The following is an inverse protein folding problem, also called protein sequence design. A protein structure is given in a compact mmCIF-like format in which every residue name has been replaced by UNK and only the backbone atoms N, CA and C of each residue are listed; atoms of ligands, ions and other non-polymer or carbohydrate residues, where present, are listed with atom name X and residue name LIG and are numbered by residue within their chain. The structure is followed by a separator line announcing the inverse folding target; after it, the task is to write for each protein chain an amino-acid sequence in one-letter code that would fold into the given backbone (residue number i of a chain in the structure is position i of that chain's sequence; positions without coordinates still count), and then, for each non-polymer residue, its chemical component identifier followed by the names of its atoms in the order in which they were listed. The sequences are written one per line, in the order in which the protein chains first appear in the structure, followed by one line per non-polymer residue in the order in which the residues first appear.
data_IF_247064225296
#
_entry.id   IF_247064225296
#
_cell.length_a   1.000
_cell.length_b   1.000
_cell.length_c   1.000
_cell.angle_alpha   90.00
_cell.angle_beta   90.00
_cell.angle_gamma   90.00
#
_symmetry.space_group_name_H-M   'P 1'
#
loop_
_entity.id
_entity.type
_entity.pdbx_description
1 polymer ?
#
# COMPACT_ATOMS: atom_id res chain seq x y z
N UNK A 1 5.91 15.14 6.80
CA UNK A 1 6.75 14.86 5.57
C UNK A 1 6.07 16.15 4.24
N UNK A 2 6.87 16.37 3.25
CA UNK A 2 6.05 17.20 2.36
C UNK A 2 6.69 17.33 1.16
N UNK A 3 5.99 16.67 0.35
CA UNK A 3 6.68 16.68 -1.57
C UNK A 3 6.81 17.96 -2.03
N UNK A 4 7.91 18.46 -2.44
CA UNK A 4 8.14 19.75 -2.91
C UNK A 4 7.66 20.14 -4.74
N UNK A 5 8.23 19.04 -4.61
CA UNK A 5 8.35 18.85 -6.49
C UNK A 5 9.17 17.31 -6.92
N UNK A 6 7.93 17.12 -8.02
CA UNK A 6 8.42 15.57 -8.50
C UNK A 6 9.01 15.78 -10.30
N UNK A 7 9.94 15.63 -10.64
CA UNK A 7 10.32 15.47 -12.15
C UNK A 7 10.28 13.91 -12.63
N UNK A 8 9.54 13.62 -14.03
CA UNK A 8 9.49 12.68 -14.12
C UNK A 8 9.56 12.69 -15.50
N UNK A 9 10.40 11.75 -16.03
CA UNK A 9 10.86 11.09 -17.43
C UNK A 9 10.55 9.80 -17.68
N UNK A 10 9.67 9.78 -19.19
CA UNK A 10 9.48 8.50 -19.64
C UNK A 10 8.28 7.81 -18.37
N UNK A 11 7.72 7.95 -17.83
CA UNK A 11 6.87 7.52 -16.89
C UNK A 11 5.12 6.98 -17.54
N UNK A 12 4.80 6.00 -17.56
CA UNK A 12 3.33 6.07 -18.64
C UNK A 12 3.26 6.89 -19.47
N UNK A 13 2.70 7.58 -19.58
CA UNK A 13 2.27 8.45 -20.64
C UNK A 13 3.57 9.88 -20.25
N UNK A 14 3.53 9.80 -19.22
CA UNK A 14 4.03 11.38 -18.94
C UNK A 14 5.85 11.80 -19.18
N UNK A 15 6.10 12.05 -20.22
CA UNK A 15 7.44 12.26 -21.36
C UNK A 15 7.97 12.66 -20.08
N UNK A 16 8.56 14.42 -20.43
CA UNK A 16 9.74 14.75 -19.62
C UNK A 16 8.69 16.23 -18.85
N UNK A 17 8.01 15.69 -17.59
CA UNK A 17 7.19 16.58 -16.85
C UNK A 17 7.62 17.25 -14.92
N UNK A 18 7.21 18.27 -15.27
CA UNK A 18 8.21 18.83 -13.66
C UNK A 18 6.51 19.58 -12.85
N UNK A 19 6.67 18.67 -11.89
CA UNK A 19 5.34 19.49 -11.06
C UNK A 19 6.20 20.16 -9.53
N UNK A 20 5.28 21.03 -9.51
CA UNK A 20 6.04 21.90 -8.06
C UNK A 20 4.33 21.49 -7.41
N UNK A 21 4.27 21.22 -5.61
CA UNK A 21 3.42 20.71 -5.03
C UNK A 21 3.27 22.24 -4.14
N UNK A 22 1.85 22.83 -3.64
CA UNK A 22 1.93 23.36 -2.27
C UNK A 22 2.06 22.91 -1.03
N UNK A 23 2.31 22.94 0.60
CA UNK A 23 2.90 22.31 1.33
C UNK A 23 1.82 22.14 1.99
N UNK A 24 0.42 22.61 1.48
CA UNK A 24 -1.10 22.41 2.06
C UNK A 24 -1.58 21.70 0.79
N UNK A 25 -2.64 21.91 0.09
CA UNK A 25 -2.88 21.10 -0.82
C UNK A 25 -2.96 21.49 -2.41
N UNK A 26 -2.49 21.23 -3.16
CA UNK A 26 -2.78 20.96 -4.54
C UNK A 26 -4.11 20.07 -5.38
N UNK A 27 -4.59 20.54 -6.24
CA UNK A 27 -5.48 20.00 -6.76
C UNK A 27 -4.89 19.92 -8.44
N UNK A 28 -5.17 18.58 -8.61
CA UNK A 28 -4.48 18.77 -10.56
C UNK A 28 -5.55 18.42 -10.92
N UNK A 29 -6.15 19.12 -12.10
CA UNK A 29 -6.82 19.61 -12.87
C UNK A 29 -6.57 18.98 -14.26
N UNK A 30 -7.25 18.37 -14.90
CA UNK A 30 -7.22 18.23 -16.53
C UNK A 30 -8.89 16.85 -16.80
N UNK A 31 -8.19 16.51 -18.19
CA UNK A 31 -9.48 15.62 -18.88
C UNK A 31 -9.08 14.53 -18.46
N UNK A 32 -10.07 13.50 -18.69
CA UNK A 32 -9.78 11.95 -18.43
C UNK A 32 -8.66 11.87 -19.61
N UNK A 33 -7.58 10.53 -18.59
CA UNK A 33 -6.31 9.96 -19.85
C UNK A 33 -5.24 11.22 -19.88
N UNK A 34 -5.42 12.32 -19.19
CA UNK A 34 -4.48 13.41 -19.41
C UNK A 34 -3.26 13.31 -18.01
N UNK A 35 -2.95 12.04 -17.83
CA UNK A 35 -2.04 11.24 -17.00
C UNK A 35 -2.05 11.57 -15.59
N UNK A 36 -3.13 12.33 -14.96
CA UNK A 36 -3.48 12.53 -13.58
C UNK A 36 -3.15 11.26 -12.78
N UNK A 37 -3.42 10.41 -12.55
CA UNK A 37 -3.40 9.17 -12.13
C UNK A 37 -2.07 8.74 -12.12
N UNK A 38 -1.88 8.87 -13.11
CA UNK A 38 0.41 8.40 -13.33
C UNK A 38 1.09 9.56 -12.70
N UNK A 39 0.53 10.84 -12.04
CA UNK A 39 1.33 11.40 -11.64
C UNK A 39 0.86 10.54 -9.63
N UNK A 40 -0.06 11.11 -9.41
CA UNK A 40 -0.24 10.31 -8.13
C UNK A 40 0.33 8.88 -7.90
N UNK A 41 0.17 7.94 -9.18
CA UNK A 41 1.23 6.79 -9.18
C UNK A 41 2.51 6.96 -8.94
N UNK A 42 3.98 7.92 -9.26
CA UNK A 42 4.75 8.45 -9.61
C UNK A 42 5.02 8.68 -8.08
N UNK A 43 4.03 9.57 -7.26
CA UNK A 43 4.26 10.02 -6.03
C UNK A 43 4.70 9.19 -5.24
N UNK A 44 3.36 8.31 -5.04
CA UNK A 44 3.12 6.63 -4.66
C UNK A 44 4.52 5.47 -4.80
N UNK A 45 4.63 5.27 -5.90
CA UNK A 45 6.16 4.72 -6.25
C UNK A 45 7.35 5.45 -5.34
N UNK A 46 7.46 6.66 -5.00
CA UNK A 46 8.40 6.94 -4.36
C UNK A 46 8.11 6.47 -2.88
N UNK A 47 7.27 6.36 -2.31
CA UNK A 47 6.39 6.35 -1.14
C UNK A 47 6.80 4.67 -0.85
N UNK A 48 6.70 3.69 -1.88
CA UNK A 48 6.81 2.77 -1.13
C UNK A 48 7.73 1.93 -2.13
N UNK A 49 8.27 2.36 -3.14
CA UNK A 49 8.95 1.43 -3.84
C UNK A 49 8.34 0.58 -5.11
N UNK A 50 6.56 0.31 -4.73
CA UNK A 50 5.67 -0.42 -5.88
C UNK A 50 4.79 0.69 -6.14
N UNK A 51 4.48 -0.10 -7.34
CA UNK A 51 3.03 0.80 -8.16
C UNK A 51 1.97 0.14 -7.25
N UNK A 52 0.55 1.18 -7.43
CA UNK A 52 -0.65 0.26 -7.02
C UNK A 52 -1.22 0.00 -8.52
N UNK A 53 -0.80 0.18 -9.31
CA UNK A 53 -1.52 -0.31 -11.14
C UNK A 53 -0.83 -1.28 -11.64
N UNK A 54 0.51 -1.29 -11.68
CA UNK A 54 1.45 -2.08 -12.48
C UNK A 54 1.50 -3.28 -12.09
N UNK A 55 1.58 -4.20 -12.56
CA UNK A 55 1.99 -5.83 -12.13
C UNK A 55 3.39 -6.16 -12.46
N UNK A 56 3.97 -5.33 -13.05
CA UNK A 56 6.01 -5.22 -13.49
C UNK A 56 6.14 -4.37 -13.82
N UNK A 57 7.16 -4.14 -13.85
CA UNK A 57 8.09 -2.93 -13.90
C UNK A 57 8.02 -2.43 -15.15
N UNK A 58 8.30 -2.76 -16.21
CA UNK A 58 7.98 -2.46 -17.19
C UNK A 58 6.95 -1.72 -17.90
N UNK A 59 5.86 -1.80 -17.26
CA UNK A 59 4.56 -1.17 -17.73
C UNK A 59 4.18 0.38 -16.52
N UNK A 60 5.20 0.60 -16.29
CA UNK A 60 5.27 1.64 -16.02
C UNK A 60 6.36 2.71 -16.70
N UNK A 61 7.48 1.91 -17.72
CA UNK A 61 8.05 2.20 -18.56
C UNK A 61 7.08 2.88 -19.78
N UNK A 62 7.23 4.54 -20.26
CA UNK A 62 6.74 4.70 -21.77
C UNK A 62 6.83 3.71 -22.67
N UNK A 63 6.02 4.03 -23.88
CA UNK A 63 6.11 2.73 -24.86
C UNK A 63 7.57 2.99 -25.86
N UNK A 64 8.29 2.32 -26.03
CA UNK A 64 9.15 2.56 -27.02
C UNK A 64 10.58 3.37 -26.32
N UNK A 65 10.57 3.47 -25.07
CA UNK A 65 11.42 3.81 -23.73
C UNK A 65 11.88 2.29 -23.13
N UNK A 66 13.54 2.62 -23.43
CA UNK A 66 13.99 1.43 -22.37
C UNK A 66 14.41 1.67 -20.94
N UNK A 67 14.13 3.39 -20.57
CA UNK A 67 14.35 3.74 -18.85
C UNK A 67 13.20 4.77 -19.05
N UNK A 68 12.64 5.01 -17.29
CA UNK A 68 11.91 5.90 -16.60
C UNK A 68 12.66 6.41 -15.53
N UNK A 69 12.55 7.51 -15.39
CA UNK A 69 12.95 8.10 -13.78
C UNK A 69 11.89 8.93 -13.35
N UNK A 70 11.73 8.71 -11.92
CA UNK A 70 10.51 10.02 -10.41
C UNK A 70 11.38 10.53 -10.19
N UNK A 71 11.87 11.70 -9.91
CA UNK A 71 12.68 11.85 -8.76
C UNK A 71 11.85 12.66 -7.32
N UNK A 72 11.56 12.92 -6.81
CA UNK A 72 10.89 13.52 -5.74
C UNK A 72 11.57 14.45 -4.80
N UNK A 73 11.30 16.10 -4.67
CA UNK A 73 12.05 16.41 -3.44
C UNK A 73 10.73 16.72 -2.47
N UNK A 74 12.09 17.07 -0.99
CA UNK A 74 11.00 17.00 -0.07
C UNK A 74 11.94 18.21 1.23
N UNK A 75 10.78 19.05 1.59
CA UNK A 75 11.47 19.82 2.43
C UNK A 75 11.34 19.61 4.43
N UNK A 76 10.73 18.49 4.30
CA UNK A 76 10.54 18.57 5.84
C UNK A 76 10.16 16.81 6.26
N UNK A 77 11.66 16.06 6.60
CA UNK A 77 13.56 16.73 6.46
C UNK A 77 13.40 17.14 4.78
N UNK A 78 14.72 17.83 4.64
CA UNK A 78 14.95 17.65 3.45
C UNK A 78 15.85 16.75 2.75
N UNK A 79 15.16 16.01 1.84
CA UNK A 79 16.09 14.75 1.74
C UNK A 79 14.96 14.66 -0.38
N UNK A 80 15.85 13.96 -1.17
CA UNK A 80 15.43 13.50 -2.23
C UNK A 80 15.40 11.86 -2.42
N UNK A 81 14.21 11.33 -3.26
CA UNK A 81 14.20 10.01 -3.83
C UNK A 81 13.59 9.85 -4.98
N UNK A 82 14.66 8.87 -5.71
CA UNK A 82 14.50 8.50 -6.89
C UNK A 82 14.49 7.29 -6.93
N UNK A 83 13.44 7.00 -8.00
CA UNK A 83 13.37 5.46 -8.53
C UNK A 83 13.41 5.60 -10.29
N UNK A 84 14.40 4.68 -10.72
CA UNK A 84 14.86 4.10 -11.90
C UNK A 84 14.57 2.77 -12.59
N UNK A 85 13.50 3.06 -12.83
CA UNK A 85 13.14 1.67 -13.86
C UNK A 85 13.84 1.45 -15.13
N UNK A 86 13.98 -0.04 -15.66
CA UNK A 86 14.51 -0.16 -17.06
C UNK A 86 14.15 -1.72 -17.84
N UNK A 87 13.93 -1.87 -18.66
CA UNK A 87 13.15 -3.06 -19.26
C UNK A 87 14.44 -4.67 -18.79
N UNK A 88 15.45 -3.87 -17.98
CA UNK A 88 16.28 -5.51 -17.76
C UNK A 88 17.34 -5.44 -18.73
N UNK A 89 17.87 -4.60 -19.71
CA UNK A 89 18.46 -4.70 -20.73
C UNK A 89 18.46 -3.21 -21.48
N UNK A 90 19.66 -2.65 -21.78
CA UNK A 90 19.39 -1.02 -22.31
C UNK A 90 20.41 -0.68 -23.32
N UNK A 91 19.95 -0.72 -23.99
CA UNK A 91 21.08 -0.35 -25.81
C UNK A 91 22.54 0.38 -25.26
N UNK A 92 23.25 0.32 -25.58
CA UNK A 92 24.30 0.83 -25.12
C UNK A 92 25.17 1.48 -26.60
N UNK A 93 25.28 3.13 -26.98
CA UNK A 93 25.94 3.57 -28.11
C UNK A 93 24.84 3.39 -29.29
N UNK A 94 25.08 3.51 -30.23
CA UNK A 94 24.39 4.06 -31.75
C UNK A 94 23.74 2.58 -32.24
N UNK A 95 24.81 1.12 -31.56
CA UNK A 95 24.31 0.06 -32.22
C UNK A 95 23.10 -0.55 -31.52
N UNK A 96 21.90 -0.85 -32.16
CA UNK A 96 20.47 -1.00 -31.44
C UNK A 96 20.84 -2.98 -31.16
N UNK A 97 21.86 -3.19 -31.74
CA UNK A 97 22.40 -4.88 -31.38
C UNK A 97 22.60 -5.38 -29.73
N UNK A 98 23.52 -4.15 -29.65
CA UNK A 98 24.85 -3.78 -28.58
C UNK A 98 23.83 -3.40 -27.05
N UNK A 99 23.50 -4.42 -26.41
CA UNK A 99 22.65 -4.29 -25.22
C UNK A 99 23.21 -4.82 -24.42
N UNK A 100 23.23 -4.02 -22.58
CA UNK A 100 23.59 -4.20 -20.90
C UNK A 100 22.53 -5.03 -20.94
N UNK A 101 22.83 -5.94 -19.63
CA UNK A 101 22.29 -5.97 -18.86
C UNK A 101 22.22 -5.12 -17.26
N UNK A 102 20.98 -4.62 -16.99
CA UNK A 102 21.06 -3.59 -16.24
C UNK A 102 19.69 -4.05 -15.37
N UNK A 103 19.72 -3.96 -13.75
CA UNK A 103 18.82 -3.98 -12.91
C UNK A 103 17.40 -3.58 -13.50
N UNK A 104 16.01 -3.92 -13.36
CA UNK A 104 14.88 -3.62 -13.82
C UNK A 104 14.19 -2.60 -12.94
N UNK A 105 14.38 -2.57 -11.64
CA UNK A 105 14.39 -1.15 -10.50
C UNK A 105 15.63 -0.91 -9.85
N UNK A 106 16.13 0.71 -9.70
CA UNK A 106 16.84 1.08 -9.22
C UNK A 106 16.16 2.46 -7.80
N UNK A 107 16.44 1.64 -6.51
CA UNK A 107 16.08 2.94 -5.72
C UNK A 107 17.44 3.63 -5.10
N UNK A 108 16.84 4.97 -5.15
CA UNK A 108 18.05 5.97 -4.43
C UNK A 108 17.31 7.00 -3.45
N UNK A 109 18.08 7.23 -2.53
CA UNK A 109 17.97 8.10 -1.28
C UNK A 109 18.95 8.74 -1.54
N UNK A 110 19.14 10.05 -1.56
CA UNK A 110 20.02 11.52 -1.90
C UNK A 110 21.09 10.90 -2.30
N UNK A 111 20.76 10.50 -4.04
CA UNK A 111 21.50 9.72 -4.76
C UNK A 111 22.28 8.49 -4.38
N UNK A 112 22.00 7.86 -3.11
CA UNK A 112 22.71 6.74 -2.65
C UNK A 112 21.80 5.73 -3.18
N UNK A 113 22.26 4.66 -4.13
CA UNK A 113 21.27 3.03 -3.92
C UNK A 113 21.26 2.70 -2.66
N UNK A 114 20.08 2.54 -2.52
CA UNK A 114 19.16 1.38 -1.58
C UNK A 114 18.37 0.30 -1.79
N UNK A 115 18.47 -0.71 -1.02
CA UNK A 115 17.31 -1.76 -1.29
C UNK A 115 16.15 -1.40 -0.71
N UNK A 116 14.62 -1.83 -1.07
CA UNK A 116 13.54 -1.94 -0.66
C UNK A 116 13.47 -1.68 0.53
N UNK A 117 13.35 -2.23 1.29
CA UNK A 117 13.47 -1.87 2.38
C UNK A 117 14.00 -1.12 3.67
N UNK A 118 14.90 -0.54 2.90
CA UNK A 118 16.14 0.89 3.32
C UNK A 118 15.22 2.25 2.57
N UNK A 119 14.38 1.75 1.55
CA UNK A 119 13.89 3.16 0.60
C UNK A 119 12.47 3.10 1.42
N UNK A 120 11.81 2.25 1.35
CA UNK A 120 10.20 2.40 2.03
C UNK A 120 10.07 2.64 3.05
N UNK A 121 8.89 3.91 3.57
CA UNK A 121 8.34 4.40 4.64
C UNK A 121 9.72 5.92 4.85
N UNK A 122 10.56 6.33 3.76
CA UNK A 122 11.22 7.46 4.02
C UNK A 122 10.18 8.30 3.84
N UNK A 123 9.40 7.66 2.87
CA UNK A 123 7.97 8.90 2.41
C UNK A 123 7.19 7.96 2.67
N UNK A 124 6.01 8.94 3.69
CA UNK A 124 4.47 8.13 3.43
C UNK A 124 3.54 8.72 2.87
N UNK A 125 2.54 7.95 2.17
CA UNK A 125 1.38 8.30 1.22
C UNK A 125 -0.01 7.45 1.51
N UNK A 126 -0.88 7.99 1.90
CA UNK A 126 -1.96 7.44 1.86
C UNK A 126 -3.30 7.71 0.69
N UNK A 127 -3.28 6.84 -0.09
CA UNK A 127 -3.92 6.69 -1.50
C UNK A 127 -5.24 6.08 -1.25
N UNK A 128 -6.38 7.42 -1.56
CA UNK A 128 -7.83 7.04 -2.20
C UNK A 128 -7.99 7.00 -2.88
N UNK A 129 -8.16 5.95 -3.88
CA UNK A 129 -9.30 5.72 -5.20
C UNK A 129 -10.21 4.90 -5.62
N UNK A 130 -10.52 5.16 -6.60
CA UNK A 130 -12.02 4.57 -7.20
C UNK A 130 -11.91 2.91 -6.82
N UNK A 131 -10.74 2.20 -6.86
CA UNK A 131 -10.14 0.63 -7.03
C UNK A 131 -10.75 0.34 -5.56
N UNK A 132 -10.60 1.43 -4.60
CA UNK A 132 -10.59 1.11 -2.64
C UNK A 132 -11.68 0.22 -2.63
N UNK A 133 -12.89 0.45 -3.14
CA UNK A 133 -14.02 -0.29 -3.33
C UNK A 133 -13.72 -1.98 -3.28
N UNK A 134 -12.70 -2.81 -3.86
CA UNK A 134 -11.99 -3.89 -4.00
C UNK A 134 -11.63 -4.44 -2.78
N UNK A 135 -11.18 -3.45 -2.19
CA UNK A 135 -11.83 -4.16 -0.36
C UNK A 135 -12.65 -4.73 -0.02
N UNK A 136 -13.53 -4.60 -0.09
CA UNK A 136 -15.20 -4.53 -0.02
C UNK A 136 -15.24 -6.11 -0.42
N UNK A 137 -15.45 -5.82 -2.24
CA UNK A 137 -15.77 -6.78 -2.63
C UNK A 137 -14.92 -7.96 -2.97
N UNK A 138 -13.38 -7.78 -3.54
CA UNK A 138 -12.94 -8.32 -4.07
C UNK A 138 -12.19 -9.63 -3.23
N UNK A 139 -11.13 -10.60 -3.37
CA UNK A 139 -10.92 -11.34 -3.00
C UNK A 139 -9.28 -11.11 -1.37
N UNK A 140 -9.14 -12.14 -0.86
CA UNK A 140 -8.29 -12.14 0.67
C UNK A 140 -7.29 -11.58 0.06
N UNK A 141 -6.47 -11.32 -0.87
CA UNK A 141 -5.54 -11.10 -1.82
C UNK A 141 -4.79 -9.50 -1.94
N UNK A 142 -6.07 -8.60 -2.48
CA UNK A 142 -6.25 -7.43 -1.95
C UNK A 142 -6.03 -6.56 -1.20
N UNK A 143 -7.04 -7.40 -0.14
CA UNK A 143 -6.97 -7.08 1.04
C UNK A 143 -5.23 -7.01 2.03
N UNK A 144 -4.89 -8.31 1.44
CA UNK A 144 -3.52 -8.48 2.26
C UNK A 144 -2.93 -7.69 2.10
N UNK A 145 -2.97 -7.08 0.56
CA UNK A 145 -1.99 -5.95 -0.21
C UNK A 145 -2.12 -4.54 0.51
N UNK A 146 -3.22 -4.40 1.04
CA UNK A 146 -3.96 -3.10 1.49
C UNK A 146 -3.12 -3.42 3.22
N UNK A 147 -2.61 -3.95 3.97
CA UNK A 147 -2.02 -4.61 5.12
C UNK A 147 -0.69 -4.50 4.83
N UNK A 148 -0.40 -5.18 4.12
CA UNK A 148 1.35 -5.25 3.43
C UNK A 148 1.65 -3.79 3.52
N UNK A 149 0.85 -3.21 2.47
CA UNK A 149 1.56 -1.47 2.15
C UNK A 149 1.74 -0.31 3.06
N UNK A 150 0.50 -0.87 3.37
CA UNK A 150 0.37 0.33 5.29
C UNK A 150 1.50 -0.21 6.17
N UNK A 151 1.62 -1.42 6.42
CA UNK A 151 2.70 -1.75 7.68
C UNK A 151 3.89 -1.79 7.05
N UNK A 152 3.91 -2.06 5.92
CA UNK A 152 5.49 -1.79 5.06
C UNK A 152 5.27 -0.36 5.13
N UNK A 153 4.69 0.73 5.14
CA UNK A 153 5.32 2.19 5.12
C UNK A 153 5.53 2.54 6.94
N UNK A 154 5.49 1.78 8.30
CA UNK A 154 5.52 2.20 9.25
C UNK A 154 6.58 1.85 9.81
N UNK A 155 6.54 0.69 9.61
CA UNK A 155 7.64 -0.70 10.43
C UNK A 155 8.56 -1.22 9.66
N UNK A 156 9.57 -0.99 9.89
CA UNK A 156 11.14 -1.55 8.75
C UNK A 156 11.18 -3.52 9.45
N UNK A 157 10.78 -3.63 11.06
CA UNK A 157 10.52 -5.00 10.62
C UNK A 157 9.69 -5.89 10.13
N UNK A 158 8.04 -5.07 10.05
CA UNK A 158 7.36 -5.72 9.22
C UNK A 158 7.92 -6.30 7.93
N UNK A 159 8.83 -4.91 7.12
CA UNK A 159 9.35 -5.18 5.56
C UNK A 159 10.31 -6.16 5.45
N UNK A 160 11.12 -6.24 6.75
CA UNK A 160 11.95 -7.61 6.92
C UNK A 160 11.19 -8.77 6.99
N UNK A 161 10.54 -8.92 7.68
CA UNK A 161 9.45 -9.84 8.10
C UNK A 161 8.80 -10.56 6.84
N UNK A 162 8.35 -9.39 6.32
CA UNK A 162 7.64 -9.88 5.04
C UNK A 162 8.44 -10.61 4.05
N UNK A 163 9.58 -9.83 3.71
CA UNK A 163 10.56 -10.34 2.69
C UNK A 163 11.51 -11.47 3.25
N UNK A 164 11.44 -11.53 4.57
CA UNK A 164 11.94 -13.07 4.80
C UNK A 164 11.30 -14.22 4.58
N UNK A 165 9.61 -14.18 5.09
CA UNK A 165 8.63 -14.69 5.23
C UNK A 165 8.35 -14.75 3.62
N UNK A 166 7.75 -14.61 2.54
CA UNK A 166 8.08 -14.27 1.60
C UNK A 166 8.84 -15.44 0.39
N UNK A 167 10.72 -15.01 0.90
CA UNK A 167 11.58 -15.63 0.48
C UNK A 167 11.66 -17.35 1.30
N UNK A 168 11.01 -17.68 2.74
CA UNK A 168 11.06 -18.90 3.15
C UNK A 168 9.47 -19.65 2.26
N UNK A 169 8.92 -19.11 2.27
CA UNK A 169 7.36 -19.55 1.97
C UNK A 169 7.42 -19.95 0.39
N UNK A 170 8.20 -19.27 -0.46
CA UNK A 170 8.67 -20.35 -2.06
C UNK A 170 9.72 -21.26 -1.84
N UNK A 171 10.32 -21.29 -1.23
CA UNK A 171 11.80 -22.50 -0.66
C UNK A 171 10.75 -23.39 -0.40
N UNK A 172 10.28 -23.26 0.39
CA UNK A 172 9.33 -23.97 1.10
C UNK A 172 8.38 -24.76 0.40
N UNK A 173 7.74 -23.88 -0.55
CA UNK A 173 6.55 -24.84 -1.32
C UNK A 173 7.39 -25.49 -2.70
N UNK A 174 8.59 -25.13 -2.82
CA UNK A 174 9.60 -25.50 -3.88
C UNK A 174 9.79 -26.98 -3.33
N UNK A 175 10.30 -27.11 -1.69
CA UNK A 175 10.50 -28.15 -1.61
C UNK A 175 9.58 -29.25 -0.96
N UNK A 176 8.24 -28.86 -0.96
CA UNK A 176 7.15 -30.26 -0.84
C UNK A 176 6.74 -30.41 -2.40
N UNK A 177 6.82 -29.18 -3.02
CA UNK A 177 6.41 -29.75 -4.28
C UNK A 177 7.59 -30.86 -4.75
N UNK A 178 8.90 -30.98 -4.81
CA UNK A 178 10.26 -31.93 -4.23
C UNK A 178 9.67 -33.47 -4.07
N UNK A 179 9.34 -33.30 -2.85
CA UNK A 179 8.71 -33.90 -1.94
C UNK A 179 7.04 -35.43 -2.22
N UNK A 180 6.84 -34.17 -2.86
CA UNK A 180 5.57 -35.22 -3.87
C UNK A 180 5.87 -35.60 -4.85
N UNK A 181 7.03 -35.19 -5.53
CA UNK A 181 7.27 -35.87 -7.04
C UNK A 181 8.36 -36.87 -6.44
N UNK A 182 8.97 -36.89 -5.58
CA UNK A 182 9.77 -37.73 -4.77
C UNK A 182 10.03 -38.30 -3.24
N UNK A 183 8.95 -38.65 -3.17
CA UNK A 183 9.38 -39.07 -1.62
C UNK A 183 10.76 -39.66 -0.99
N UNK A 184 11.73 -40.07 -1.66
CA UNK A 184 12.72 -39.99 -0.98
C UNK A 184 13.75 -38.77 -0.64
N UNK A 185 13.15 -37.61 -1.10
CA UNK A 185 13.75 -36.43 -0.57
C UNK A 185 13.69 -36.11 0.63
N UNK A 186 12.27 -36.41 1.36
CA UNK A 186 11.58 -35.94 2.59
C UNK A 186 12.98 -36.89 3.46
N UNK A 187 12.81 -38.65 3.04
CA UNK A 187 13.70 -39.76 4.02
C UNK A 187 14.86 -39.65 3.97
N UNK A 188 15.40 -38.69 2.80
CA UNK A 188 17.24 -38.74 2.47
C UNK A 188 17.58 -37.36 3.80
N UNK A 189 18.81 -38.03 4.35
CA UNK A 189 19.41 -37.04 5.47
C UNK A 189 19.38 -35.43 4.86
N UNK A 190 18.32 -35.05 5.13
CA UNK A 190 18.45 -33.35 4.97
C UNK A 190 17.13 -32.86 4.47
N UNK A 191 16.24 -33.89 3.99
CA UNK A 191 14.68 -33.31 3.74
C UNK A 191 13.73 -32.80 4.56
N UNK A 192 13.86 -33.42 6.10
CA UNK A 192 12.65 -32.78 7.31
C UNK A 192 13.90 -31.87 7.86
N UNK A 193 15.24 -31.74 8.32
CA UNK A 193 16.11 -30.76 8.45
C UNK A 193 15.72 -29.40 7.51
N UNK A 194 15.75 -29.38 6.22
CA UNK A 194 15.06 -28.26 5.66
C UNK A 194 14.22 -27.80 5.43
N UNK A 195 12.89 -28.55 5.41
CA UNK A 195 11.78 -28.32 6.13
C UNK A 195 11.50 -27.50 7.13
N UNK A 196 11.88 -28.04 8.46
CA UNK A 196 12.30 -27.76 10.14
C UNK A 196 12.85 -26.51 9.57
N UNK A 197 13.93 -25.91 9.01
CA UNK A 197 14.69 -24.53 8.86
C UNK A 197 13.64 -23.49 8.37
N UNK A 198 12.83 -24.22 7.06
CA UNK A 198 11.97 -23.13 6.71
C UNK A 198 10.73 -22.73 7.70
N UNK A 199 9.99 -23.74 8.17
CA UNK A 199 9.30 -23.73 9.31
C UNK A 199 9.53 -22.80 10.30
N UNK A 200 10.69 -23.24 10.99
CA UNK A 200 11.21 -21.89 11.77
C UNK A 200 11.39 -20.46 11.43
N UNK A 201 11.41 -20.53 10.12
CA UNK A 201 11.62 -18.72 9.36
C UNK A 201 10.88 -18.08 9.40
N UNK A 202 9.74 -18.93 8.94
CA UNK A 202 8.15 -18.81 8.60
C UNK A 202 7.50 -18.55 10.04
N UNK A 203 7.04 -19.74 10.71
CA UNK A 203 6.80 -18.84 12.10
C UNK A 203 7.06 -17.77 12.72
N UNK A 204 8.17 -17.52 12.79
CA UNK A 204 9.06 -16.17 13.24
C UNK A 204 8.59 -15.07 12.45
N UNK A 205 8.84 -15.24 11.55
CA UNK A 205 8.25 -13.63 10.72
C UNK A 205 6.88 -14.07 10.64
N UNK A 206 6.57 -14.96 10.56
CA UNK A 206 4.88 -14.85 10.17
C UNK A 206 3.68 -14.52 11.03
N UNK A 207 4.56 -14.65 12.56
CA UNK A 207 3.80 -14.49 13.73
C UNK A 207 3.88 -12.88 13.96
N UNK A 208 5.10 -12.25 13.85
CA UNK A 208 4.96 -11.27 13.50
C UNK A 208 4.29 -10.28 12.48
N UNK A 209 4.20 -10.29 11.89
CA UNK A 209 3.25 -10.12 10.31
C UNK A 209 2.12 -10.05 11.38
N UNK A 210 1.32 -11.80 11.61
CA UNK A 210 0.05 -11.64 11.87
C UNK A 210 -0.08 -10.99 13.14
N UNK A 211 0.85 -10.51 14.18
CA UNK A 211 0.67 -9.38 15.45
C UNK A 211 0.20 -7.99 14.77
N UNK A 212 1.39 -7.24 13.71
CA UNK A 212 1.38 -6.03 13.39
C UNK A 212 0.06 -5.50 12.93
N UNK A 213 -0.94 -7.00 11.86
CA UNK A 213 -1.85 -6.76 11.18
C UNK A 213 -3.37 -6.85 12.24
N UNK A 214 -2.87 -7.91 12.86
CA UNK A 214 -3.95 -7.61 14.27
C UNK A 214 -3.96 -5.89 14.92
N UNK A 215 -3.17 -5.94 15.39
CA UNK A 215 -2.76 -4.40 15.68
C UNK A 215 -3.65 -3.52 15.44
N UNK A 216 -3.60 -2.91 13.70
CA UNK A 216 -3.84 -2.51 12.85
C UNK A 216 -5.50 -2.44 13.03
N UNK A 217 -5.74 -3.69 12.55
CA UNK A 217 -7.22 -3.99 12.49
C UNK A 217 -8.14 -3.56 13.98
N UNK A 218 -7.19 -4.06 15.06
CA UNK A 218 -7.98 -3.39 16.40
C UNK A 218 -8.07 -2.09 16.48
N UNK A 219 -6.54 -1.23 16.16
CA UNK A 219 -6.74 -0.22 16.03
C UNK A 219 -7.84 0.89 14.95
N UNK A 220 -8.33 0.11 13.83
CA UNK A 220 -8.94 0.47 13.41
C UNK A 220 -10.85 0.35 13.73
N UNK A 221 -10.80 -0.67 14.60
CA UNK A 221 -11.97 -1.16 15.00
C UNK A 221 -12.01 0.07 16.22
N UNK A 222 -11.14 -0.17 16.93
CA UNK A 222 -11.24 1.18 18.16
C UNK A 222 -11.87 2.94 17.80
N UNK A 223 -11.75 3.22 16.73
CA UNK A 223 -12.30 4.21 15.93
C UNK A 223 -13.96 5.08 15.75
N UNK A 224 -14.36 3.68 16.06
CA UNK A 224 -16.16 3.43 16.16
C UNK A 224 -16.55 3.93 14.89
N UNK A 225 -17.65 5.07 14.82
CA UNK A 225 -18.25 5.40 14.14
C UNK A 225 -17.88 6.16 13.14
N UNK A 226 -18.62 6.23 11.87
CA UNK A 226 -18.36 7.32 10.79
C UNK A 226 -20.36 7.41 10.16
N UNK A 227 -21.03 8.85 10.20
CA UNK A 227 -21.60 9.28 9.97
C UNK A 227 -22.80 7.83 10.23
N UNK A 228 -22.84 8.12 11.72
CA UNK A 228 -23.78 7.34 12.64
C UNK A 228 -23.67 5.52 12.26
N UNK A 229 -22.74 4.94 11.39
CA UNK A 229 -22.51 3.69 10.80
C UNK A 229 -21.89 3.29 11.76
N UNK A 230 -21.59 2.46 12.18
CA UNK A 230 -20.82 1.30 13.34
C UNK A 230 -20.08 0.18 12.60
N UNK A 231 -18.96 0.64 12.03
CA UNK A 231 -17.91 -0.03 11.61
C UNK A 231 -16.88 -1.42 11.88
N UNK A 232 -16.81 -2.51 11.72
CA UNK A 232 -15.80 -3.30 12.34
C UNK A 232 -15.02 -3.92 11.48
N UNK A 233 -13.70 -4.26 11.29
CA UNK A 233 -13.10 -5.77 10.74
C UNK A 233 -13.58 -7.00 11.28
N UNK A 234 -13.69 -8.00 10.71
CA UNK A 234 -13.22 -9.31 11.57
C UNK A 234 -12.15 -9.98 10.93
N UNK A 235 -10.86 -10.09 11.82
CA UNK A 235 -9.93 -10.70 11.18
C UNK A 235 -9.85 -12.29 11.29
N UNK A 236 -9.97 -13.23 10.02
CA UNK A 236 -9.72 -14.19 10.30
C UNK A 236 -7.80 -14.54 9.66
N UNK A 237 -7.65 -15.10 10.83
CA UNK A 237 -6.04 -15.22 11.31
C UNK A 237 -5.44 -16.51 11.19
N UNK A 238 -4.94 -17.09 9.89
CA UNK A 238 -4.51 -18.07 9.77
C UNK A 238 -2.98 -18.48 10.62
N UNK A 239 -3.60 -18.19 12.09
CA UNK A 239 -1.84 -18.78 12.65
C UNK A 239 -1.03 -19.99 12.19
N UNK A 240 -0.07 -19.74 12.17
CA UNK A 240 1.28 -20.55 11.74
C UNK A 240 2.14 -20.99 13.36
N UNK A 241 1.92 -22.37 13.06
CA UNK A 241 2.81 -22.61 14.40
C UNK A 241 3.33 -24.25 13.98
N UNK A 242 4.08 -24.64 14.79
CA UNK A 242 4.86 -25.88 15.30
C UNK A 242 3.75 -27.08 14.70
N UNK A 243 2.93 -26.89 15.41
CA UNK A 243 2.02 -28.05 15.58
C UNK A 243 0.57 -27.60 14.37
N UNK A 244 0.42 -26.13 13.66
CA UNK A 244 -0.07 -26.33 12.90
C UNK A 244 0.44 -27.09 11.25
N UNK A 245 1.48 -26.65 10.99
CA UNK A 245 2.67 -27.33 10.09
C UNK A 245 2.13 -28.98 10.03
N UNK A 246 2.96 -29.86 11.39
CA UNK A 246 2.09 -31.05 11.62
C UNK A 246 1.61 -30.99 11.53
N UNK A 247 0.00 -30.44 11.86
CA UNK A 247 -0.99 -31.17 11.41
C UNK A 247 -1.68 -31.11 10.42
N UNK A 248 -0.88 -30.48 9.02
CA UNK A 248 -1.56 -30.24 7.88
C UNK A 248 -0.13 -30.61 7.08
N UNK A 249 0.62 -31.62 7.55
CA UNK A 249 1.94 -31.80 6.94
C UNK A 249 1.82 -32.86 5.38
N UNK A 250 0.56 -34.03 5.66
CA UNK A 250 0.76 -34.61 4.54
C UNK A 250 -0.40 -33.85 3.31
N UNK A 251 -1.24 -32.97 3.79
CA UNK A 251 -2.13 -32.10 3.08
C UNK A 251 -1.61 -31.17 2.35
N UNK A 252 -0.05 -30.47 2.87
CA UNK A 252 0.53 -29.55 2.26
C UNK A 252 1.69 -30.03 1.61
N UNK A 253 2.14 -31.62 1.47
CA UNK A 253 2.67 -32.35 0.76
C UNK A 253 1.83 -32.23 -0.72
N UNK A 254 0.92 -33.46 -0.25
CA UNK A 254 -0.34 -33.36 -1.66
C UNK A 254 -0.40 -32.10 -2.10
N UNK A 255 -0.89 -30.92 -1.63
CA UNK A 255 -1.03 -29.54 -2.49
C UNK A 255 0.20 -28.97 -2.86
N UNK A 256 1.41 -29.01 -2.84
CA UNK A 256 2.94 -28.77 -2.78
C UNK A 256 2.76 -27.11 -2.50
N UNK A 257 1.79 -27.18 -1.74
CA UNK A 257 2.37 -25.29 -0.93
C UNK A 257 1.83 -25.51 0.79
N UNK A 258 2.54 -24.43 1.30
CA UNK A 258 1.79 -24.28 2.54
C UNK A 258 0.24 -23.75 2.42
N UNK A 259 -0.27 -24.27 3.45
CA UNK A 259 -1.52 -24.14 4.20
C UNK A 259 -2.16 -23.62 5.17
N UNK A 260 -0.73 -23.23 6.29
CA UNK A 260 -0.91 -22.04 7.29
C UNK A 260 -0.27 -20.96 7.36
N UNK A 261 -0.97 -19.80 7.95
CA UNK A 261 0.12 -18.78 7.95
C UNK A 261 -0.06 -17.45 7.05
N UNK A 262 0.30 -15.83 7.52
CA UNK A 262 -0.31 -14.77 7.34
C UNK A 262 -0.34 -15.18 5.38
N UNK A 263 -0.09 -15.82 4.72
CA UNK A 263 -0.39 -15.36 3.36
C UNK A 263 -1.85 -16.35 2.98
N UNK A 264 -2.38 -16.84 3.43
CA UNK A 264 -3.71 -17.35 4.53
C UNK A 264 -4.97 -16.34 4.47
N UNK A 265 -4.41 -14.98 5.31
CA UNK A 265 -5.08 -14.54 6.23
C UNK A 265 -6.23 -13.53 5.63
N UNK A 266 -7.23 -13.27 6.36
CA UNK A 266 -8.03 -12.27 5.89
C UNK A 266 -8.67 -11.44 6.64
N UNK A 267 -9.64 -10.56 6.05
CA UNK A 267 -10.65 -9.74 7.21
C UNK A 267 -11.81 -9.53 6.45
N UNK A 268 -12.75 -9.26 7.25
CA UNK A 268 -14.28 -8.90 6.40
C UNK A 268 -14.97 -7.84 6.82
N UNK A 269 -15.54 -6.75 6.41
CA UNK A 269 -16.30 -5.69 6.16
C UNK A 269 -17.80 -6.08 7.54
N UNK A 270 -17.60 -5.58 8.62
CA UNK A 270 -18.91 -5.64 9.05
C UNK A 270 -19.21 -4.35 9.36
N UNK A 271 -20.68 -4.27 9.90
CA UNK A 271 -21.41 -3.02 9.88
C UNK A 271 -22.38 -3.09 10.74
N UNK A 272 -23.12 -2.45 11.80
CA UNK A 272 -23.74 -2.94 12.89
C UNK A 272 -25.13 -2.71 11.89
N UNK A 273 -26.14 -3.32 12.49
CA UNK A 273 -27.51 -3.01 11.76
C UNK A 273 -28.29 -1.51 12.88
N UNK A 274 -29.09 -0.66 12.06
CA UNK A 274 -29.46 0.74 12.87
C UNK A 274 -30.07 0.12 13.23
N UNK A 275 -31.82 -0.48 12.99
CA UNK A 275 -32.86 -1.06 13.40
C UNK A 275 -33.31 -1.84 14.11
N UNK A 276 -31.97 -2.74 14.49
CA UNK A 276 -32.17 -3.97 15.42
C UNK A 276 -32.20 -3.66 16.83
N UNK A 277 -33.34 -3.31 17.90
CA UNK A 277 -33.24 -2.22 19.25
C UNK A 277 -33.33 -3.52 20.48
N UNK A 278 -32.97 -5.03 19.69
CA UNK A 278 -33.03 -6.21 20.38
C UNK A 278 -31.58 -6.84 20.66
N UNK A 279 -31.02 -6.84 19.37
CA UNK A 279 -29.28 -7.42 19.24
C UNK A 279 -28.33 -6.50 18.63
N UNK A 280 -27.18 -6.85 18.93
CA UNK A 280 -26.42 -5.59 18.76
C UNK A 280 -25.21 -6.83 17.71
N UNK A 281 -26.33 -7.06 16.41
CA UNK A 281 -26.24 -7.62 14.88
C UNK A 281 -25.21 -7.18 14.15
N UNK A 282 -24.06 -7.55 14.08
CA UNK A 282 -23.02 -6.87 13.05
C UNK A 282 -22.77 -7.63 11.81
N UNK A 283 -23.28 -7.15 10.37
CA UNK A 283 -23.28 -8.02 9.06
C UNK A 283 -22.46 -7.72 8.27
N UNK A 284 -22.32 -8.78 7.68
CA UNK A 284 -20.94 -8.30 6.12
C UNK A 284 -21.93 -7.45 5.52
N UNK A 285 -20.53 -6.67 4.85
CA UNK A 285 -21.03 -5.32 4.24
C UNK A 285 -20.56 -6.01 2.50
N UNK A 286 -20.05 -6.54 2.60
CA UNK A 286 -19.73 -7.65 0.94
C UNK A 286 -21.64 -7.64 0.59
N UNK A 287 -21.83 -8.98 1.19
CA UNK A 287 -23.24 -9.47 1.17
C UNK A 287 -24.53 -8.78 1.46
N UNK A 288 -24.78 -7.97 2.34
CA UNK A 288 -25.90 -7.50 2.80
C UNK A 288 -25.93 -5.38 3.00
N UNK A 289 -24.73 -4.88 2.79
CA UNK A 289 -24.41 -3.49 2.83
C UNK A 289 -24.57 -3.09 0.96
N UNK A 290 -25.79 -1.79 1.36
CA UNK A 290 -26.03 -0.84 -0.25
C UNK A 290 -24.91 -0.50 -0.63
N UNK A 291 -24.54 0.03 -1.56
CA UNK A 291 -23.29 0.46 -2.44
C UNK A 291 -22.62 1.76 -1.73
N UNK A 292 -23.64 2.62 -0.95
CA UNK A 292 -23.02 4.00 -0.03
C UNK A 292 -22.84 3.22 1.49
N UNK A 293 -23.55 2.26 2.11
CA UNK A 293 -22.49 1.53 3.08
C UNK A 293 -21.05 1.00 3.05
N UNK A 294 -21.18 0.35 1.86
CA UNK A 294 -19.68 -0.30 1.09
C UNK A 294 -18.89 0.47 1.14
N UNK A 295 -18.92 2.19 0.27
CA UNK A 295 -17.77 3.29 0.34
C UNK A 295 -17.87 3.65 1.42
N UNK A 296 -18.46 3.92 2.71
CA UNK A 296 -18.73 4.63 3.86
C UNK A 296 -17.43 3.47 4.46
N UNK A 297 -17.73 2.44 4.48
CA UNK A 297 -16.77 1.66 5.02
C UNK A 297 -15.44 1.47 4.59
N UNK A 298 -15.13 1.63 3.39
CA UNK A 298 -13.98 1.66 2.78
C UNK A 298 -13.72 3.07 3.27
N UNK A 299 -14.26 4.09 3.72
CA UNK A 299 -13.77 5.61 3.92
C UNK A 299 -13.31 5.75 5.21
N UNK A 300 -13.71 4.75 6.29
CA UNK A 300 -14.40 4.94 7.55
C UNK A 300 -12.49 3.93 7.48
N UNK A 301 -12.30 3.13 7.12
CA UNK A 301 -10.44 1.82 6.46
C UNK A 301 -9.68 3.40 6.53
N UNK A 302 -9.87 3.62 5.48
CA UNK A 302 -9.09 4.60 4.87
C UNK A 302 -8.57 5.80 6.21
N UNK A 303 -9.73 6.12 6.59
CA UNK A 303 -9.48 7.42 7.75
C UNK A 303 -8.65 6.32 9.04
N UNK A 304 -8.65 5.12 9.18
CA UNK A 304 -7.95 4.47 10.14
C UNK A 304 -6.56 4.56 10.05
N UNK A 305 -6.95 4.14 8.33
CA UNK A 305 -5.06 4.02 8.02
C UNK A 305 -4.13 5.10 7.89
N UNK A 306 -5.00 6.35 7.73
CA UNK A 306 -4.41 7.57 7.62
C UNK A 306 -3.83 7.74 9.07
N UNK A 307 -4.33 7.80 10.51
CA UNK A 307 -4.54 8.08 11.49
C UNK A 307 -3.71 7.05 12.01
N UNK A 308 -3.72 5.93 11.87
CA UNK A 308 -2.58 4.77 12.25
C UNK A 308 -1.27 4.92 11.74
N UNK A 309 -0.58 5.30 10.26
CA UNK A 309 0.47 6.34 10.00
C UNK A 309 0.85 7.42 10.90
N UNK A 310 -0.13 7.99 11.30
CA UNK A 310 0.30 9.29 12.25
C UNK A 310 0.46 8.58 13.48
N UNK A 311 0.13 7.88 14.16
CA UNK A 311 0.38 7.28 15.79
C UNK A 311 1.39 6.44 15.52
N UNK A 312 1.86 5.52 14.46
CA UNK A 312 2.84 4.70 14.35
C UNK A 312 4.25 5.31 14.11
N UNK A 313 4.03 6.69 14.21
CA UNK A 313 5.34 7.06 13.31
C UNK A 313 5.64 8.44 14.23
N UNK A 314 4.78 8.51 16.12
CA UNK A 314 5.01 9.44 17.22
C UNK A 314 6.26 8.82 17.71
N UNK A 315 7.22 9.72 17.88
CA UNK A 315 8.49 8.55 18.64
C UNK A 315 7.58 9.17 20.14
N UNK A 316 7.69 8.11 21.11
CA UNK A 316 7.55 8.49 22.45
C UNK A 316 8.89 8.78 23.63
N UNK A 317 10.36 8.79 22.48
CA UNK A 317 11.29 8.87 23.45
C UNK A 317 11.87 10.45 23.30
N UNK A 318 11.50 10.78 21.48
CA UNK A 318 12.08 12.24 21.40
C UNK A 318 10.85 13.22 21.87
N UNK A 319 9.61 13.11 21.96
CA UNK A 319 8.31 13.60 22.27
C UNK A 319 7.83 14.49 20.93
N UNK A 320 8.37 13.83 19.44
CA UNK A 320 7.95 14.54 18.45
C UNK A 320 6.46 14.18 17.78
N UNK A 321 5.98 15.06 17.31
CA UNK A 321 4.62 14.62 16.59
C UNK A 321 4.68 13.98 15.80
N UNK A 322 3.74 12.79 15.76
CA UNK A 322 3.71 11.75 14.90
C UNK A 322 3.54 12.48 13.01
N UNK A 323 4.19 11.70 12.26
CA UNK A 323 4.58 12.05 10.95
C UNK A 323 3.23 12.23 10.35
N UNK A 324 2.26 13.40 10.05
CA UNK A 324 1.13 12.99 8.90
C UNK A 324 1.52 12.51 7.44
N UNK A 325 1.44 11.51 6.74
CA UNK A 325 1.38 11.06 5.47
C UNK A 325 0.98 11.80 4.83
N UNK A 326 1.30 12.09 3.54
CA UNK A 326 0.54 12.61 2.37
C UNK A 326 -0.51 12.21 1.75
N UNK A 327 -1.50 12.88 1.62
CA UNK A 327 -2.79 12.11 0.84
C UNK A 327 -3.11 12.79 0.20
N UNK A 328 -3.05 11.36 -0.85
CA UNK A 328 -3.59 11.37 -2.45
C UNK A 328 -4.97 10.72 -2.66
N UNK A 329 -5.81 12.05 -3.19
CA UNK A 329 -7.16 11.61 -3.97
C UNK A 329 -6.99 11.22 -4.97
N UNK A 330 -7.03 10.27 -5.64
CA UNK A 330 -7.55 9.86 -7.66
C UNK A 330 -8.98 9.81 -7.91
N UNK A 331 -9.36 10.98 -8.28
CA UNK A 331 -10.33 11.26 -9.10
C UNK A 331 -12.05 10.51 -8.05
N UNK A 332 -11.52 10.87 -6.81
CA UNK A 332 -12.61 9.91 -5.44
C UNK A 332 -14.17 10.98 -6.03
N UNK A 333 -13.90 11.99 -6.07
CA UNK A 333 -15.74 13.04 -6.00
C UNK A 333 -16.04 12.65 -7.13
N UNK A 334 -15.85 12.05 -8.13
CA UNK A 334 -16.66 11.73 -9.36
C UNK A 334 -17.18 10.26 -9.01
N UNK A 335 -16.54 9.87 -7.95
CA UNK A 335 -17.63 7.97 -7.65
C UNK A 335 -18.49 8.81 -6.42
N UNK A 336 -18.37 9.64 -5.73
CA UNK A 336 -18.95 9.71 -4.22
C UNK A 336 -20.42 10.59 -4.54
N UNK A 337 -21.55 10.70 -3.51
CA UNK A 337 -22.65 11.39 -3.71
C UNK A 337 -22.14 12.61 -2.51
N UNK A 338 -23.20 13.62 -2.41
CA UNK A 338 -23.16 14.71 -1.75
C UNK A 338 -22.36 14.42 -0.17
N UNK A 339 -22.74 13.45 0.63
CA UNK A 339 -23.03 13.02 1.97
C UNK A 339 -21.19 12.58 2.07
N UNK A 340 -20.97 11.63 1.31
CA UNK A 340 -19.43 10.93 1.13
C UNK A 340 -18.68 12.06 0.77
N UNK A 341 -18.70 13.11 -0.18
CA UNK A 341 -17.91 14.02 -0.37
C UNK A 341 -17.80 14.98 0.66
N UNK A 342 -18.44 14.89 1.41
CA UNK A 342 -18.44 16.45 2.58
C UNK A 342 -17.43 15.49 3.81
N UNK A 343 -17.34 14.05 4.04
CA UNK A 343 -16.41 13.58 4.74
C UNK A 343 -15.57 13.44 4.12
N UNK A 344 -15.21 13.38 3.15
CA UNK A 344 -13.83 13.18 2.62
C UNK A 344 -13.46 14.66 2.51
N UNK A 345 -13.90 15.72 2.08
CA UNK A 345 -13.67 17.03 2.56
C UNK A 345 -13.60 17.38 4.25
N UNK A 346 -13.83 16.88 5.10
CA UNK A 346 -13.51 17.36 6.50
C UNK A 346 -12.02 16.37 6.62
N UNK A 347 -11.82 15.52 6.01
CA UNK A 347 -10.43 15.12 6.10
C UNK A 347 -9.38 15.61 5.34
N UNK A 348 -9.80 16.19 4.08
CA UNK A 348 -9.02 16.66 3.49
C UNK A 348 -8.47 18.34 4.90
N UNK A 349 -9.65 18.74 5.55
CA UNK A 349 -9.25 20.19 6.11
C UNK A 349 -8.15 19.66 7.47
N UNK A 350 -9.00 18.41 8.30
CA UNK A 350 -8.05 17.54 9.09
C UNK A 350 -6.94 17.13 8.90
N UNK A 351 -6.42 17.17 7.57
CA UNK A 351 -5.13 17.04 7.35
C UNK A 351 -4.45 18.29 7.28
N UNK A 352 -4.98 19.30 6.60
CA UNK A 352 -4.47 20.35 6.99
C UNK A 352 -4.24 21.22 7.96
N UNK A 353 -5.01 20.78 9.19
CA UNK A 353 -4.88 21.21 10.30
C UNK A 353 -3.82 20.72 11.39
N UNK A 354 -2.98 21.74 11.57
CA UNK A 354 -1.47 21.56 12.28
C UNK A 354 -1.59 21.02 13.92
N UNK A 355 -1.03 19.99 14.18
CA UNK A 355 -0.95 19.10 15.13
C UNK A 355 -0.34 20.20 16.08
N UNK A 356 -0.28 20.11 17.96
CA UNK A 356 -0.15 20.91 18.71
C UNK A 356 1.27 21.30 18.54
N UNK A 357 2.08 20.28 18.01
CA UNK A 357 3.75 20.60 18.16
C UNK A 357 4.21 19.92 16.62
N UNK A 358 3.12 19.49 15.60
CA UNK A 358 3.85 19.21 14.23
C UNK A 358 3.32 19.57 13.29
N UNK A 359 3.52 19.79 12.44
CA UNK A 359 3.23 20.34 10.58
C UNK A 359 2.22 19.94 10.36
N UNK A 360 1.59 20.58 9.27
CA UNK A 360 0.16 20.32 8.81
C UNK A 360 0.77 19.24 7.83
N UNK A 361 -0.17 18.39 7.63
CA UNK A 361 -0.08 17.19 6.64
C UNK A 361 -0.54 17.64 5.22
N UNK A 362 0.00 16.88 4.04
CA UNK A 362 -0.11 17.50 2.71
C UNK A 362 -1.06 16.80 2.16
N UNK A 363 -2.30 17.69 1.27
CA UNK A 363 -2.97 16.60 0.35
C UNK A 363 -2.78 17.09 -1.19
N UNK A 364 -2.71 15.57 -1.62
CA UNK A 364 -2.46 16.17 -3.38
C UNK A 364 -3.88 15.26 -4.14
N UNK A 365 -4.71 15.99 -5.17
CA UNK A 365 -6.14 15.76 -5.36
C UNK A 365 -6.11 15.79 -6.69
N UNK A 366 -6.36 14.71 -7.88
CA UNK A 366 -6.76 14.73 -9.12
C UNK A 366 -8.29 14.69 -9.26
N UNK A 367 -8.64 15.70 -10.37
CA UNK A 367 -10.19 15.96 -11.00
C UNK A 367 -9.99 16.24 -11.97
N UNK A 368 -11.05 15.95 -13.02
CA UNK A 368 -11.68 15.95 -14.08
C UNK A 368 -12.26 17.45 -14.04
N UNK A 369 -13.12 17.67 -13.30
CA UNK A 369 -14.16 18.84 -12.57
C UNK A 369 -13.80 19.70 -11.51
N UNK A 370 -13.19 20.63 -11.62
CA UNK A 370 -13.05 21.90 -10.56
C UNK A 370 -14.21 21.73 -9.78
N UNK A 371 -15.34 21.80 -10.15
CA UNK A 371 -16.37 22.20 -8.89
C UNK A 371 -16.50 21.33 -7.79
N UNK A 372 -15.95 20.51 -7.48
CA UNK A 372 -15.96 19.13 -6.39
C UNK A 372 -15.06 19.94 -5.47
N UNK A 373 -14.34 20.72 -5.79
CA UNK A 373 -12.94 21.37 -5.11
C UNK A 373 -13.33 22.68 -4.78
N UNK A 374 -14.18 23.52 -4.56
CA UNK A 374 -14.41 24.78 -4.82
C UNK A 374 -14.42 25.21 -3.68
N UNK A 375 -14.79 24.23 -2.32
CA UNK A 375 -14.74 24.33 -1.23
C UNK A 375 -13.93 24.42 -0.31
N UNK A 376 -12.52 24.13 -0.98
CA UNK A 376 -11.16 24.31 -0.36
C UNK A 376 -10.48 25.13 -0.55
N UNK A 377 -10.21 26.28 0.84
CA UNK A 377 -9.49 27.06 0.96
C UNK A 377 -7.83 26.52 0.89
N UNK A 378 -6.99 27.75 0.07
CA UNK A 378 -5.50 27.77 0.00
C UNK A 378 -4.94 26.15 -0.56
N UNK A 379 -5.50 26.17 -1.76
CA UNK A 379 -5.32 25.57 -2.70
C UNK A 379 -4.58 26.04 -4.04
N UNK A 380 -3.61 25.30 -4.30
CA UNK A 380 -2.70 25.38 -5.90
C UNK A 380 -3.68 24.60 -6.47
N UNK A 381 -3.51 25.13 -8.02
CA UNK A 381 -4.44 24.54 -9.33
C UNK A 381 -3.04 24.16 -9.93
N UNK A 382 -3.06 23.20 -10.48
CA UNK A 382 -1.93 22.68 -11.58
C UNK A 382 -2.69 22.03 -12.54
N UNK A 383 -2.54 22.63 -13.78
CA UNK A 383 -3.65 22.51 -15.33
C UNK A 383 -2.67 20.85 -15.74
N UNK A 384 -3.21 20.14 -16.35
CA UNK A 384 -2.43 18.86 -16.85
C UNK A 384 -3.23 19.01 -18.11
N UNK A 385 -2.34 19.27 -19.38
CA UNK A 385 -2.80 19.49 -20.44
C UNK A 385 -2.16 17.94 -21.09
N UNK A 386 -2.66 17.12 -21.59
CA UNK A 386 -2.72 15.81 -22.02
C UNK A 386 -1.33 15.62 -23.52
#
# INVERSE_FOLDING_TARGET
MVIKKIQISNFRNLKNKTFSFSPKTTVIVGPNASGKTNILEAIFLLATGKSFKAQVEEEMIAYGQEIARVNGEFTKPKMKLEVVLTRGEITVGQDPEKTERVPRKRLLLNGIGKRLIDFAGNFKAVLFGPWDLELVTESPSVRRKFLDTLLSQVDREYRRASLSYEKGLRQRNRLLWQIREDPSVHSVRGGHMRLLFWDKLLIKNGDYISQMREEFINFANGRGKLNDQDFSLDYDKSAISEARLEQYAEEEIAAATTLVGPHRDDFVFRVKEQESKRVKEFRELVRYGSRGEQRMGVLWLKFAELSYVEEKTRSASSGQAGEKPTLLLDDIFSELDHEHREVVMEVVREQQTPLRRGSAGQAIITTADPHFVQGLKNVEKIEVKG
#
